data_IF_249405859341
#
_entry.id   IF_249405859341
#
_cell.length_a   1.000
_cell.length_b   1.000
_cell.length_c   1.000
_cell.angle_alpha   90.00
_cell.angle_beta   90.00
_cell.angle_gamma   90.00
#
_symmetry.space_group_name_H-M   'P 1'
#
loop_
_entity.id
_entity.type
_entity.pdbx_description
1 polymer ?
#
# COMPACT_ATOMS: atom_id res chain seq x y z
N UNK A 1 48.27 17.18 32.80
CA UNK A 1 47.84 16.47 33.81
C UNK A 1 46.62 16.55 33.51
N UNK A 2 46.09 15.49 33.01
CA UNK A 2 44.15 15.59 32.06
C UNK A 2 43.23 16.06 33.15
N UNK A 3 42.14 16.68 33.02
CA UNK A 3 41.38 16.87 33.77
C UNK A 3 40.01 17.15 32.73
N UNK A 4 39.36 16.31 32.59
CA UNK A 4 37.97 16.38 31.75
C UNK A 4 36.91 14.56 31.73
N UNK A 5 36.01 14.57 32.36
CA UNK A 5 35.36 15.47 32.90
C UNK A 5 33.82 14.48 32.23
N UNK A 6 32.96 14.29 33.44
CA UNK A 6 31.80 12.97 33.64
C UNK A 6 31.07 14.04 32.79
N UNK A 7 30.39 13.03 31.13
CA UNK A 7 29.25 12.94 30.58
C UNK A 7 28.26 12.76 31.23
N UNK A 8 26.93 13.84 31.66
CA UNK A 8 25.52 13.24 32.26
C UNK A 8 25.27 12.40 30.89
N UNK A 9 24.34 11.40 31.53
CA UNK A 9 23.28 10.74 30.70
C UNK A 9 22.03 11.66 31.05
N UNK A 10 21.57 12.11 30.05
CA UNK A 10 20.28 12.85 29.35
C UNK A 10 19.17 11.63 29.60
N UNK A 11 18.47 12.31 30.36
CA UNK A 11 17.20 10.83 30.28
C UNK A 11 16.03 11.42 29.43
N UNK A 12 15.72 11.30 28.00
CA UNK A 12 14.87 11.91 27.02
C UNK A 12 13.55 11.05 27.73
N UNK A 13 12.62 12.26 27.76
CA UNK A 13 11.16 12.08 28.03
C UNK A 13 9.99 10.88 27.18
N UNK A 14 9.40 10.24 28.04
CA UNK A 14 8.83 8.97 27.42
C UNK A 14 7.20 9.30 26.64
N UNK A 15 6.89 10.86 26.32
CA UNK A 15 5.35 11.18 25.56
C UNK A 15 5.22 11.66 23.94
N UNK A 16 6.07 11.01 23.62
CA UNK A 16 6.40 10.96 21.73
C UNK A 16 6.04 9.60 21.18
N UNK A 17 5.11 8.65 21.55
CA UNK A 17 4.65 7.00 21.46
C UNK A 17 3.56 7.07 21.30
N UNK A 18 3.03 6.81 20.08
CA UNK A 18 1.42 6.53 19.64
C UNK A 18 1.24 4.65 19.92
N UNK A 19 0.41 4.73 21.05
CA UNK A 19 0.13 3.62 21.51
C UNK A 19 -1.04 3.32 20.35
N UNK A 20 -0.50 1.98 19.54
CA UNK A 20 -0.99 0.78 18.78
C UNK A 20 -1.27 -0.34 19.78
N UNK A 21 -2.45 -0.13 20.56
CA UNK A 21 -3.08 -1.74 21.41
C UNK A 21 -4.02 -2.11 20.33
N UNK A 22 -3.24 -3.15 19.64
CA UNK A 22 -3.92 -4.31 19.07
C UNK A 22 -4.01 -5.40 19.70
N UNK A 23 -5.33 -5.74 20.80
CA UNK A 23 -5.73 -6.75 21.18
C UNK A 23 -6.77 -8.08 20.75
N UNK A 24 -6.32 -8.62 19.70
CA UNK A 24 -7.02 -9.84 19.10
C UNK A 24 -8.02 -10.45 20.30
N UNK A 25 -9.30 -10.67 20.73
CA UNK A 25 -9.71 -11.85 21.28
C UNK A 25 -9.67 -13.34 20.18
N UNK A 26 -8.80 -14.35 20.99
CA UNK A 26 -9.29 -15.70 20.90
C UNK A 26 -10.68 -15.94 20.73
N UNK A 27 -11.09 -16.30 19.75
CA UNK A 27 -12.76 -17.70 19.97
C UNK A 27 -12.39 -18.68 19.18
N UNK A 28 -13.36 -19.48 20.20
CA UNK A 28 -12.99 -21.11 19.72
C UNK A 28 -13.54 -21.81 18.52
N UNK A 29 -12.87 -22.54 18.17
CA UNK A 29 -13.36 -23.57 16.91
C UNK A 29 -14.45 -24.33 17.34
N UNK A 30 -16.10 -24.01 16.56
CA UNK A 30 -16.71 -25.44 16.65
C UNK A 30 -17.57 -25.61 15.12
N UNK A 31 -16.92 -26.53 15.01
CA UNK A 31 -17.71 -26.88 13.57
C UNK A 31 -19.33 -27.28 13.70
N UNK A 32 -19.64 -26.84 12.84
CA UNK A 32 -21.56 -27.51 12.50
C UNK A 32 -21.79 -27.13 11.01
N UNK A 33 -22.30 -28.48 10.52
CA UNK A 33 -22.87 -28.37 9.42
C UNK A 33 -23.31 -27.40 8.29
N UNK A 34 -22.89 -27.89 6.79
CA UNK A 34 -23.40 -27.40 5.55
C UNK A 34 -25.05 -27.43 5.67
N UNK A 35 -25.43 -25.94 5.12
CA UNK A 35 -26.58 -25.39 4.64
C UNK A 35 -26.42 -24.83 2.85
N UNK A 36 -26.85 -25.87 2.18
CA UNK A 36 -26.36 -25.04 0.78
C UNK A 36 -27.27 -23.51 0.34
N UNK A 37 -25.98 -23.43 -0.93
CA UNK A 37 -25.90 -21.78 -1.29
C UNK A 37 -27.36 -20.77 -2.32
N UNK A 38 -27.87 -20.19 -1.61
CA UNK A 38 -29.36 -19.46 -1.91
C UNK A 38 -28.14 -18.17 -2.76
N UNK A 39 -29.05 -18.08 -3.96
CA UNK A 39 -28.00 -16.76 -4.54
C UNK A 39 -28.79 -15.46 -3.97
N UNK A 40 -28.39 -14.57 -3.49
CA UNK A 40 -28.72 -13.15 -3.37
C UNK A 40 -29.75 -12.29 -4.57
N UNK A 41 -30.67 -12.60 -4.25
CA UNK A 41 -31.00 -11.38 -5.49
C UNK A 41 -30.90 -10.20 -4.88
N UNK A 42 -29.99 -9.42 -5.89
CA UNK A 42 -29.67 -8.08 -5.52
C UNK A 42 -30.94 -7.10 -5.60
N UNK A 43 -30.52 -7.11 -4.23
CA UNK A 43 -32.29 -6.10 -4.02
C UNK A 43 -32.04 -4.72 -3.86
N UNK A 44 -32.40 -3.82 -5.18
CA UNK A 44 -31.61 -2.43 -5.17
C UNK A 44 -33.02 -1.95 -4.52
N UNK A 45 -32.16 -1.14 -3.52
CA UNK A 45 -32.83 -0.39 -2.19
C UNK A 45 -32.83 1.06 -2.62
N UNK A 46 -33.11 1.89 -3.51
CA UNK A 46 -32.80 3.19 -3.95
C UNK A 46 -33.47 4.03 -2.52
N UNK A 47 -31.75 4.44 -1.91
CA UNK A 47 -31.95 5.38 -0.84
C UNK A 47 -31.38 6.94 -1.37
N UNK A 48 -32.29 7.67 -1.79
CA UNK A 48 -31.72 9.13 -2.65
C UNK A 48 -31.14 9.87 -1.51
N UNK A 49 -29.69 10.24 -1.69
CA UNK A 49 -28.79 11.37 -1.10
C UNK A 49 -29.21 12.54 -1.95
N UNK A 50 -29.23 13.86 -1.56
CA UNK A 50 -29.81 14.79 -2.30
C UNK A 50 -28.07 14.78 -2.86
N UNK A 51 -28.31 15.25 -4.10
CA UNK A 51 -26.38 15.63 -4.98
C UNK A 51 -27.12 17.04 -4.90
N UNK A 52 -25.92 17.34 -4.34
CA UNK A 52 -25.81 18.80 -4.70
C UNK A 52 -25.51 19.09 -5.74
N UNK A 53 -26.16 19.66 -7.26
CA UNK A 53 -25.69 20.16 -8.57
C UNK A 53 -24.77 21.17 -8.36
N UNK A 54 -23.75 21.32 -8.16
CA UNK A 54 -22.81 22.68 -8.95
C UNK A 54 -22.86 22.70 -10.55
N UNK A 55 -23.76 23.08 -11.14
CA UNK A 55 -23.94 23.55 -12.16
C UNK A 55 -23.05 24.35 -12.81
N UNK A 56 -21.70 23.66 -12.94
CA UNK A 56 -20.80 25.04 -13.51
C UNK A 56 -20.76 25.17 -14.92
N UNK A 57 -21.80 25.86 -15.53
CA UNK A 57 -21.96 25.92 -16.90
C UNK A 57 -21.51 27.89 -17.25
N UNK A 58 -20.58 27.91 -17.16
CA UNK A 58 -19.96 28.65 -18.70
C UNK A 58 -21.00 30.41 -18.56
N UNK A 59 -20.03 31.54 -17.57
CA UNK A 59 -20.34 32.86 -17.38
C UNK A 59 -18.87 33.58 -18.49
N UNK A 60 -19.43 33.65 -20.02
CA UNK A 60 -18.37 34.79 -21.03
C UNK A 60 -17.95 35.56 -20.00
N UNK A 61 -16.92 35.75 -19.78
CA UNK A 61 -16.06 37.26 -20.10
C UNK A 61 -17.00 37.85 -20.27
N UNK A 62 -16.76 39.20 -19.50
CA UNK A 62 -17.65 40.49 -19.53
C UNK A 62 -16.69 41.64 -18.97
N UNK A 63 -16.22 42.03 -20.28
CA UNK A 63 -15.27 43.29 -20.11
C UNK A 63 -15.49 44.62 -19.47
N UNK A 64 -14.76 45.38 -18.46
CA UNK A 64 -14.87 46.31 -18.04
C UNK A 64 -15.97 46.77 -17.38
N UNK A 65 -15.93 46.91 -15.74
CA UNK A 65 -16.47 47.79 -14.91
C UNK A 65 -15.96 47.37 -13.33
N UNK A 66 -15.42 48.06 -12.80
CA UNK A 66 -14.26 47.64 -11.68
C UNK A 66 -15.18 48.77 -10.55
N UNK A 67 -16.35 48.31 -9.92
CA UNK A 67 -17.15 49.29 -9.20
C UNK A 67 -15.96 50.12 -8.33
N UNK A 68 -15.64 51.35 -8.89
CA UNK A 68 -14.72 52.04 -8.13
C UNK A 68 -15.31 52.26 -6.58
N UNK A 69 -15.05 51.27 -5.24
CA UNK A 69 -15.28 51.65 -4.14
C UNK A 69 -14.05 52.18 -4.05
N UNK A 70 -14.87 53.96 -4.14
CA UNK A 70 -14.52 55.28 -3.64
C UNK A 70 -13.98 55.23 -2.11
N UNK A 71 -12.75 54.40 -1.47
CA UNK A 71 -12.85 54.42 -0.33
C UNK A 71 -12.41 56.11 0.00
N UNK A 72 -13.34 56.44 0.59
CA UNK A 72 -13.27 58.11 1.29
C UNK A 72 -11.93 57.84 2.03
N UNK A 73 -10.68 57.55 1.73
CA UNK A 73 -9.78 58.73 2.40
C UNK A 73 -9.77 59.78 2.95
N UNK A 74 -10.84 59.61 4.54
CA UNK A 74 -10.78 60.43 5.48
C UNK A 74 -9.62 60.35 5.93
N UNK A 75 -8.87 61.26 5.63
CA UNK A 75 -7.38 62.29 6.04
C UNK A 75 -8.13 63.13 7.35
N UNK A 76 -8.41 61.89 8.60
CA UNK A 76 -8.86 63.13 9.57
C UNK A 76 -7.23 63.87 10.07
N UNK A 77 -7.70 65.14 9.41
CA UNK A 77 -7.06 66.49 9.52
C UNK A 77 -5.92 66.20 11.20
N UNK A 78 -5.09 66.18 11.40
CA UNK A 78 -4.46 65.76 12.61
C UNK A 78 -4.55 67.07 13.58
N UNK A 79 -6.10 67.14 14.23
CA UNK A 79 -6.35 67.60 15.47
C UNK A 79 -5.22 67.73 16.20
N UNK A 80 -4.16 68.26 16.29
CA UNK A 80 -3.24 68.52 17.28
C UNK A 80 -4.12 69.29 18.33
N UNK A 81 -3.70 68.02 19.37
CA UNK A 81 -4.61 68.57 20.64
C UNK A 81 -3.39 69.09 20.81
N UNK A 82 -3.39 70.55 21.49
CA UNK A 82 -2.17 70.95 21.62
C UNK A 82 -2.62 71.22 22.83
N UNK A 83 -1.95 70.07 23.56
CA UNK A 83 -1.38 70.31 25.21
C UNK A 83 -0.83 71.14 25.74
N UNK A 84 -1.22 72.40 25.52
CA UNK A 84 -0.56 73.66 26.08
C UNK A 84 -1.10 73.62 27.69
N UNK A 85 0.47 72.91 28.88
CA UNK A 85 0.54 73.06 29.68
C UNK A 85 0.64 74.78 30.06
N UNK A 86 -0.77 75.02 30.49
CA UNK A 86 -0.70 76.68 31.30
C UNK A 86 0.37 77.03 31.91
N UNK A 87 1.81 77.72 32.24
CA UNK A 87 2.51 77.12 33.75
C UNK A 87 2.07 78.69 34.51
N UNK A 88 1.76 79.80 33.71
CA UNK A 88 1.51 80.45 34.23
C UNK A 88 0.10 80.64 34.96
N UNK A 89 -1.15 80.28 34.48
CA UNK A 89 -2.26 79.94 35.28
C UNK A 89 -2.13 79.30 36.27
N UNK A 90 -1.48 78.02 36.33
CA UNK A 90 -1.17 77.33 37.46
C UNK A 90 -0.47 78.05 38.62
N UNK A 91 0.56 78.41 38.68
CA UNK A 91 1.25 79.59 39.53
C UNK A 91 0.05 80.60 39.90
N UNK A 92 -0.30 81.23 39.46
CA UNK A 92 -1.40 81.87 39.71
C UNK A 92 -2.47 81.16 40.52
N UNK A 93 -2.97 80.44 40.23
CA UNK A 93 -3.95 79.79 40.92
C UNK A 93 -3.23 79.23 42.54
N UNK A 94 -1.77 78.92 42.02
CA UNK A 94 -1.21 78.37 43.37
C UNK A 94 -1.28 79.87 44.57
N UNK A 95 -0.86 80.91 43.84
CA UNK A 95 -0.42 81.94 45.01
C UNK A 95 -2.50 82.13 45.09
N UNK A 96 -3.55 82.38 44.47
CA UNK A 96 -4.79 82.49 44.86
C UNK A 96 -5.48 81.48 46.25
N UNK A 97 -4.65 80.23 46.48
CA UNK A 97 -4.87 79.56 46.89
C UNK A 97 -4.03 79.53 48.85
N UNK A 98 -2.71 80.32 48.53
CA UNK A 98 -2.00 81.03 49.47
C UNK A 98 -0.51 80.50 49.77
N UNK A 99 -0.37 79.96 48.94
CA UNK A 99 1.20 79.71 47.94
C UNK A 99 1.65 80.53 48.35
N UNK A 100 3.12 80.30 48.31
CA UNK A 100 4.32 81.91 48.17
C UNK A 100 4.71 81.52 46.31
N UNK A 101 5.22 82.60 45.70
CA UNK A 101 5.42 82.66 44.46
C UNK A 101 6.78 81.35 44.02
N UNK A 102 7.65 81.62 44.84
CA UNK A 102 8.47 81.07 45.08
C UNK A 102 8.21 79.17 44.78
N UNK A 103 7.10 79.02 46.35
CA UNK A 103 7.29 78.19 46.38
C UNK A 103 5.95 77.26 44.88
N UNK A 104 5.03 78.23 44.34
CA UNK A 104 3.98 77.70 43.24
C UNK A 104 5.09 77.56 41.62
N UNK A 105 6.18 78.32 41.94
CA UNK A 105 7.23 77.97 41.02
C UNK A 105 7.99 76.85 40.78
N UNK A 106 8.24 76.39 41.66
CA UNK A 106 9.22 75.16 42.35
C UNK A 106 8.26 73.82 41.80
N UNK A 107 6.57 73.85 42.03
CA UNK A 107 6.16 72.76 42.10
C UNK A 107 4.93 72.43 40.64
N UNK A 108 5.61 74.07 39.92
CA UNK A 108 4.90 73.91 38.44
C UNK A 108 6.41 72.58 37.92
N UNK A 109 7.95 73.28 37.93
CA UNK A 109 8.90 72.42 37.46
C UNK A 109 8.99 70.71 37.67
N UNK A 110 8.55 70.75 39.17
CA UNK A 110 8.88 68.69 39.25
C UNK A 110 7.29 68.68 38.54
N UNK A 111 6.03 69.37 38.46
CA UNK A 111 5.17 68.92 37.60
C UNK A 111 5.37 68.76 35.98
N UNK A 112 5.89 69.71 35.42
CA UNK A 112 6.75 69.29 34.11
C UNK A 112 7.44 68.80 34.04
N UNK A 113 8.18 68.30 35.03
CA UNK A 113 9.20 67.06 34.63
C UNK A 113 8.87 65.63 34.81
N UNK A 114 7.17 65.83 35.51
CA UNK A 114 6.87 64.29 35.98
C UNK A 114 5.96 64.21 34.33
N UNK A 115 5.17 65.47 33.64
CA UNK A 115 4.60 65.58 32.87
C UNK A 115 4.93 64.73 31.63
N UNK A 116 6.53 65.45 31.10
CA UNK A 116 7.57 65.35 30.32
C UNK A 116 8.03 63.88 30.33
N UNK A 117 8.07 63.59 31.48
CA UNK A 117 8.00 61.84 31.90
C UNK A 117 7.32 60.85 31.52
N UNK A 118 6.10 61.20 31.77
CA UNK A 118 4.52 60.19 31.42
C UNK A 118 4.91 60.36 29.59
N UNK A 119 4.89 61.36 29.16
CA UNK A 119 4.89 61.99 27.83
C UNK A 119 5.39 60.83 27.14
N UNK A 120 6.61 60.88 27.30
CA UNK A 120 7.75 60.11 26.85
C UNK A 120 7.58 58.22 26.94
N UNK A 121 7.03 58.16 28.37
CA UNK A 121 6.98 56.66 28.38
C UNK A 121 5.64 56.49 27.48
N UNK A 122 4.56 57.26 27.28
CA UNK A 122 3.65 56.66 26.26
C UNK A 122 3.68 56.70 25.42
N UNK A 123 4.71 57.94 24.38
CA UNK A 123 4.78 57.83 23.21
C UNK A 123 6.08 56.66 22.95
N UNK A 124 6.49 56.14 23.67
CA UNK A 124 7.31 55.15 23.61
C UNK A 124 6.90 53.75 23.35
N UNK A 125 5.56 53.32 23.87
CA UNK A 125 4.94 52.69 23.69
C UNK A 125 3.37 52.71 22.29
N UNK A 126 3.67 53.91 21.54
CA UNK A 126 2.54 54.08 20.95
C UNK A 126 3.19 53.93 19.75
N UNK A 127 2.48 53.45 18.34
CA UNK A 127 2.75 53.69 17.23
C UNK A 127 1.73 54.81 16.32
N UNK A 128 2.65 55.29 15.40
CA UNK A 128 1.75 56.67 14.52
C UNK A 128 0.89 55.78 13.58
N UNK A 129 -0.03 55.83 13.59
CA UNK A 129 -1.18 55.22 12.56
C UNK A 129 -0.65 55.14 11.46
N UNK A 130 -0.05 56.07 10.63
CA UNK A 130 0.34 55.92 9.30
C UNK A 130 1.32 54.68 9.22
N UNK A 131 2.15 54.40 10.05
CA UNK A 131 3.34 53.13 10.54
C UNK A 131 2.61 51.96 10.49
N UNK A 132 1.45 52.03 11.57
CA UNK A 132 0.37 50.90 11.63
C UNK A 132 -0.07 50.39 10.35
N UNK A 133 -0.97 51.70 9.46
CA UNK A 133 -1.52 51.33 8.55
C UNK A 133 -0.54 50.73 7.82
N UNK A 134 0.37 50.99 7.21
CA UNK A 134 1.70 50.70 6.18
C UNK A 134 2.05 49.45 6.59
N UNK A 135 1.99 49.22 7.64
CA UNK A 135 2.40 47.21 8.42
C UNK A 135 1.52 46.21 7.96
N UNK A 136 0.23 47.10 8.27
CA UNK A 136 -1.22 46.21 7.54
C UNK A 136 -1.19 45.94 6.11
N UNK A 137 -1.07 46.91 5.55
CA UNK A 137 -1.04 47.06 4.41
C UNK A 137 0.16 45.45 3.78
N UNK A 138 1.30 45.97 4.19
CA UNK A 138 2.30 45.15 3.84
C UNK A 138 2.01 43.53 3.96
N UNK A 139 1.65 43.50 5.32
CA UNK A 139 1.04 42.45 6.01
C UNK A 139 -0.15 41.20 5.05
N UNK A 140 -1.37 42.35 4.52
CA UNK A 140 -2.11 41.82 3.57
C UNK A 140 -1.78 41.69 2.19
N UNK A 141 -0.73 42.49 1.24
CA UNK A 141 -0.04 42.21 0.53
C UNK A 141 1.16 40.78 0.73
N UNK A 142 1.75 40.61 1.38
CA UNK A 142 2.17 39.09 1.82
C UNK A 142 1.38 37.96 2.07
N UNK A 143 0.16 38.14 2.69
CA UNK A 143 -0.85 36.77 3.08
C UNK A 143 -2.01 36.88 1.78
N UNK A 144 -1.45 37.81 0.95
CA UNK A 144 -2.24 37.33 -0.56
C UNK A 144 -1.26 36.74 -1.71
N UNK A 145 0.04 36.92 -1.79
CA UNK A 145 1.05 36.47 -2.36
C UNK A 145 1.83 34.73 -1.67
N UNK A 146 1.08 35.00 -0.59
CA UNK A 146 1.09 33.44 -0.09
C UNK A 146 0.39 32.85 -0.38
N UNK A 147 -0.65 33.02 -0.37
CA UNK A 147 -1.94 32.02 -0.60
C UNK A 147 -1.99 31.97 -2.07
N UNK A 148 -1.60 33.10 -3.17
CA UNK A 148 -1.39 32.51 -4.35
C UNK A 148 -0.52 31.63 -4.78
N UNK A 149 0.50 31.56 -3.65
CA UNK A 149 2.17 30.74 -3.97
C UNK A 149 1.43 29.54 -3.46
N UNK A 150 0.46 29.77 -2.18
CA UNK A 150 -0.04 28.05 -1.25
C UNK A 150 -0.63 27.34 -2.53
N UNK A 151 -1.67 28.14 -3.23
CA UNK A 151 -2.90 27.30 -4.35
C UNK A 151 -2.15 27.15 -5.19
N UNK A 152 -1.00 27.94 -6.20
CA UNK A 152 -0.07 27.40 -7.38
C UNK A 152 0.68 25.88 -6.76
N UNK A 153 0.98 25.75 -5.53
CA UNK A 153 2.13 24.65 -5.33
C UNK A 153 1.14 23.58 -4.76
N UNK A 154 0.16 23.44 -4.13
CA UNK A 154 -1.13 22.58 -4.15
C UNK A 154 -1.51 22.13 -5.39
N UNK A 155 -1.68 23.01 -6.38
CA UNK A 155 -2.28 22.61 -7.21
C UNK A 155 -1.44 21.50 -7.99
N UNK A 156 -0.30 22.20 -8.43
CA UNK A 156 1.17 21.55 -8.96
C UNK A 156 1.10 19.96 -8.61
N UNK A 157 1.08 20.05 -6.72
CA UNK A 157 1.53 18.56 -6.77
C UNK A 157 0.56 17.71 -6.88
N UNK A 158 -1.23 18.07 -6.31
CA UNK A 158 -2.08 17.44 -6.72
C UNK A 158 -1.91 17.04 -8.06
N UNK A 159 -1.53 18.05 -9.01
CA UNK A 159 -1.68 17.25 -10.42
C UNK A 159 -0.36 16.38 -10.92
N UNK A 160 0.54 16.84 -9.97
CA UNK A 160 1.85 15.42 -10.10
C UNK A 160 1.63 13.72 -9.42
N UNK A 161 0.95 14.12 -8.61
CA UNK A 161 0.48 13.01 -7.49
C UNK A 161 -0.67 12.50 -8.67
N UNK A 162 -1.73 12.93 -9.32
CA UNK A 162 -2.80 12.38 -10.12
C UNK A 162 -2.24 11.91 -11.28
N UNK A 163 -1.01 12.71 -11.52
CA UNK A 163 -0.58 11.67 -12.76
C UNK A 163 0.19 10.56 -12.16
N UNK A 164 1.23 10.86 -11.53
CA UNK A 164 1.72 9.10 -10.68
C UNK A 164 0.84 8.22 -10.76
N UNK A 165 -0.63 8.84 -10.35
CA UNK A 165 -1.47 7.06 -9.83
C UNK A 165 -1.88 6.96 -11.57
N UNK A 166 -2.00 7.52 -12.62
CA UNK A 166 -2.75 7.24 -13.48
C UNK A 166 -2.25 6.28 -14.26
N UNK A 167 -0.61 7.07 -14.07
CA UNK A 167 0.99 5.86 -14.14
C UNK A 167 0.66 4.65 -13.62
N UNK A 168 0.76 4.76 -12.57
CA UNK A 168 0.97 3.42 -11.78
C UNK A 168 -0.32 1.97 -12.57
N UNK A 169 -1.48 3.04 -11.83
CA UNK A 169 -3.16 2.35 -12.55
C UNK A 169 -2.67 1.72 -14.02
N UNK A 170 -2.37 2.63 -14.46
CA UNK A 170 -2.16 1.74 -16.10
C UNK A 170 -0.96 0.74 -15.97
N UNK A 171 -0.40 0.50 -14.97
CA UNK A 171 1.13 -0.41 -15.67
C UNK A 171 0.60 -1.34 -14.36
N UNK A 172 -0.17 -1.48 -13.41
CA UNK A 172 -0.59 -2.78 -13.17
C UNK A 172 -1.70 -3.18 -13.53
N UNK A 173 -2.29 -2.87 -14.57
CA UNK A 173 -3.12 -2.70 -15.33
C UNK A 173 -2.56 -3.60 -16.35
N UNK A 174 -1.40 -3.54 -17.04
CA UNK A 174 -0.40 -3.95 -18.11
C UNK A 174 0.27 -5.43 -17.34
N UNK A 175 0.93 -5.35 -15.86
CA UNK A 175 1.60 -6.32 -15.01
C UNK A 175 0.59 -7.34 -15.11
N UNK A 176 -0.71 -6.74 -14.40
CA UNK A 176 -1.87 -8.07 -14.56
C UNK A 176 -2.04 -8.56 -15.79
N UNK A 177 -1.72 -7.95 -16.88
CA UNK A 177 -2.50 -8.75 -18.21
C UNK A 177 -1.73 -9.51 -18.33
N UNK A 178 -0.48 -9.20 -18.43
CA UNK A 178 1.11 -9.69 -18.83
C UNK A 178 0.79 -11.04 -17.83
N UNK A 179 0.82 -11.04 -16.86
CA UNK A 179 0.74 -11.79 -15.81
C UNK A 179 -0.35 -12.97 -16.03
N UNK A 180 -1.89 -12.63 -16.52
CA UNK A 180 -2.34 -13.66 -16.99
C UNK A 180 -1.95 -14.40 -18.16
N UNK A 181 -1.43 -13.75 -19.15
CA UNK A 181 -0.93 -14.00 -20.55
C UNK A 181 0.24 -14.98 -20.31
N UNK A 182 0.90 -14.86 -19.13
CA UNK A 182 2.19 -16.21 -18.98
C UNK A 182 1.34 -17.08 -18.13
N UNK A 183 0.39 -16.65 -16.98
CA UNK A 183 -0.25 -18.00 -16.22
C UNK A 183 -0.92 -19.25 -17.15
N UNK A 184 -1.28 -18.28 -18.11
CA UNK A 184 -2.41 -19.14 -19.43
C UNK A 184 -1.41 -19.49 -20.34
N UNK A 185 0.16 -19.33 -20.67
CA UNK A 185 0.67 -19.52 -21.61
C UNK A 185 1.38 -20.91 -20.69
N UNK A 186 1.74 -21.01 -19.94
CA UNK A 186 2.51 -22.00 -18.61
C UNK A 186 1.84 -23.28 -18.32
N UNK A 187 0.76 -22.74 -17.80
CA UNK A 187 -0.69 -23.66 -18.34
C UNK A 187 -1.33 -24.41 -19.30
N UNK A 188 -0.89 -24.14 -20.67
CA UNK A 188 -1.09 -24.95 -21.80
C UNK A 188 0.30 -25.24 -21.85
N UNK A 189 0.91 -25.21 -21.73
CA UNK A 189 2.77 -25.76 -21.64
C UNK A 189 2.29 -27.14 -20.76
N UNK A 190 2.14 -27.05 -19.35
CA UNK A 190 1.97 -27.76 -18.50
C UNK A 190 1.18 -28.92 -18.75
N UNK A 191 -0.29 -28.31 -19.59
CA UNK A 191 -1.36 -29.59 -20.15
C UNK A 191 -0.67 -30.03 -21.14
N UNK A 192 -0.15 -29.53 -22.31
CA UNK A 192 0.89 -30.29 -23.24
C UNK A 192 2.29 -31.30 -22.57
N UNK A 193 2.48 -30.84 -21.63
CA UNK A 193 3.86 -31.93 -21.20
C UNK A 193 3.42 -32.94 -20.68
N UNK A 194 1.82 -32.48 -19.81
CA UNK A 194 1.34 -33.89 -19.20
C UNK A 194 0.83 -34.61 -20.42
N UNK A 195 -0.02 -34.48 -21.63
CA UNK A 195 -0.53 -34.88 -22.52
C UNK A 195 0.84 -35.90 -23.24
N UNK A 196 1.85 -35.01 -23.75
CA UNK A 196 2.70 -35.80 -24.37
C UNK A 196 3.13 -36.79 -23.55
N UNK A 197 3.29 -36.92 -22.02
CA UNK A 197 3.80 -37.72 -20.94
C UNK A 197 3.34 -38.97 -20.71
N UNK A 198 1.65 -38.75 -20.77
CA UNK A 198 0.30 -39.75 -20.89
C UNK A 198 0.50 -40.56 -22.41
N UNK A 199 0.72 -39.85 -23.47
CA UNK A 199 1.18 -41.01 -24.80
C UNK A 199 2.29 -41.71 -24.57
N UNK A 200 3.41 -40.91 -24.25
CA UNK A 200 4.86 -41.77 -23.70
C UNK A 200 4.74 -42.81 -22.93
N UNK A 201 3.73 -42.65 -21.84
CA UNK A 201 3.45 -43.75 -20.77
C UNK A 201 2.47 -45.05 -21.41
N UNK A 202 2.14 -44.49 -22.40
CA UNK A 202 1.13 -45.52 -23.74
C UNK A 202 1.55 -45.99 -24.47
N UNK A 203 2.78 -45.78 -25.28
CA UNK A 203 3.64 -45.74 -25.91
C UNK A 203 4.06 -47.37 -25.44
N UNK A 204 5.00 -46.94 -24.50
CA UNK A 204 5.94 -47.54 -23.59
C UNK A 204 5.10 -48.97 -22.85
N UNK A 205 4.25 -48.57 -22.77
CA UNK A 205 3.48 -49.94 -22.29
C UNK A 205 3.04 -50.94 -23.02
N UNK A 206 2.63 -50.52 -24.56
CA UNK A 206 2.16 -50.79 -25.53
C UNK A 206 3.30 -51.57 -25.88
N UNK A 207 4.45 -51.12 -25.72
CA UNK A 207 6.02 -51.69 -25.95
C UNK A 207 6.62 -52.72 -25.29
N UNK A 208 5.80 -52.72 -24.07
CA UNK A 208 6.13 -53.79 -22.96
C UNK A 208 4.93 -54.78 -23.67
N UNK A 209 3.59 -54.17 -23.76
CA UNK A 209 2.95 -55.56 -23.80
C UNK A 209 3.57 -56.77 -25.27
N UNK A 210 3.52 -55.86 -26.12
CA UNK A 210 3.96 -56.48 -26.88
C UNK A 210 5.01 -57.24 -26.82
N UNK A 211 6.50 -56.72 -26.14
CA UNK A 211 7.74 -57.97 -25.97
C UNK A 211 6.86 -59.28 -24.65
N UNK A 212 5.78 -58.84 -24.19
CA UNK A 212 5.74 -60.01 -23.36
C UNK A 212 4.58 -61.20 -23.84
N UNK A 213 3.93 -60.66 -24.84
CA UNK A 213 3.37 -61.29 -25.96
C UNK A 213 4.43 -62.26 -27.09
N UNK A 214 5.29 -61.36 -27.46
CA UNK A 214 6.77 -62.35 -27.99
C UNK A 214 7.28 -63.44 -27.50
N UNK A 215 7.84 -63.17 -26.23
CA UNK A 215 7.99 -64.16 -24.90
C UNK A 215 7.16 -65.37 -24.33
N UNK A 216 5.80 -64.73 -24.44
CA UNK A 216 4.62 -65.67 -24.43
C UNK A 216 4.60 -66.56 -25.57
N UNK A 217 4.76 -66.29 -26.64
CA UNK A 217 4.86 -67.09 -27.99
C UNK A 217 6.23 -68.16 -27.91
N UNK A 218 7.38 -67.54 -27.29
CA UNK A 218 8.70 -67.93 -27.61
C UNK A 218 8.21 -69.69 -26.27
N UNK A 219 7.47 -68.74 -25.14
CA UNK A 219 7.36 -70.24 -24.23
C UNK A 219 6.33 -71.02 -24.59
N UNK A 220 5.48 -70.84 -25.68
CA UNK A 220 4.85 -71.80 -26.61
C UNK A 220 5.26 -72.48 -27.14
N UNK A 221 6.15 -72.25 -27.97
CA UNK A 221 7.48 -72.50 -28.80
C UNK A 221 7.70 -73.52 -28.61
N UNK A 222 8.64 -73.17 -26.95
CA UNK A 222 9.33 -73.94 -26.54
C UNK A 222 8.82 -75.32 -25.63
N UNK A 223 7.80 -75.33 -25.21
CA UNK A 223 6.73 -76.08 -24.53
C UNK A 223 6.11 -77.13 -25.47
N UNK A 224 6.03 -76.25 -26.92
CA UNK A 224 5.56 -77.57 -28.12
C UNK A 224 6.81 -78.41 -28.08
N UNK A 225 7.74 -78.07 -28.39
CA UNK A 225 9.55 -78.50 -28.94
C UNK A 225 9.38 -79.92 -27.39
N UNK A 226 9.30 -79.10 -26.20
CA UNK A 226 9.65 -80.27 -25.31
C UNK A 226 8.62 -81.44 -24.93
N UNK A 227 7.22 -80.94 -25.43
CA UNK A 227 6.31 -82.29 -25.86
C UNK A 227 7.19 -83.00 -26.72
N UNK A 228 7.08 -82.35 -28.12
CA UNK A 228 7.77 -83.46 -29.20
C UNK A 228 8.79 -84.36 -28.56
N UNK A 229 9.64 -83.59 -28.14
CA UNK A 229 10.58 -84.36 -27.42
C UNK A 229 10.15 -85.38 -26.30
N UNK A 230 9.27 -84.69 -25.49
CA UNK A 230 8.81 -86.06 -24.40
C UNK A 230 7.89 -87.30 -25.51
N UNK A 231 7.53 -87.01 -26.18
CA UNK A 231 6.62 -88.07 -27.38
C UNK A 231 7.90 -88.95 -28.45
N UNK A 232 8.65 -88.39 -28.16
CA UNK A 232 10.02 -89.07 -29.02
C UNK A 232 10.27 -90.06 -27.81
N UNK A 233 10.88 -89.93 -26.41
CA UNK A 233 11.58 -90.41 -25.57
C UNK A 233 10.75 -91.80 -25.18
N UNK A 234 9.56 -91.15 -25.35
CA UNK A 234 8.38 -92.00 -24.88
C UNK A 234 8.20 -93.58 -25.97
N UNK A 235 8.18 -92.85 -27.37
CA UNK A 235 8.42 -94.01 -28.61
C UNK A 235 9.88 -94.40 -28.93
N UNK A 236 10.81 -94.29 -28.21
CA UNK A 236 12.13 -94.68 -28.16
C UNK A 236 12.49 -95.65 -26.98
N UNK A 237 11.33 -95.17 -25.51
CA UNK A 237 11.45 -96.29 -24.60
C UNK A 237 10.36 -97.33 -24.66
N UNK A 238 9.28 -97.05 -25.73
CA UNK A 238 8.74 -98.16 -26.56
C UNK A 238 9.47 -99.28 -27.06
N UNK A 239 9.75 -98.53 -28.13
CA UNK A 239 10.85 -99.67 -28.74
C UNK A 239 12.02 -100.52 -27.92
N UNK A 240 12.54 -99.41 -26.95
CA UNK A 240 13.51 -100.42 -25.73
C UNK A 240 12.98 -101.73 -25.43
N UNK A 241 11.52 -101.20 -24.95
CA UNK A 241 10.88 -102.72 -24.49
C UNK A 241 10.52 -103.71 -25.27
N UNK A 242 9.80 -103.00 -26.56
CA UNK A 242 9.76 -103.86 -27.48
C UNK A 242 11.33 -104.75 -27.84
N UNK A 243 11.97 -104.50 -28.44
CA UNK A 243 13.61 -105.04 -28.39
C UNK A 243 13.25 -106.24 -27.13
N UNK A 244 13.56 -105.35 -25.93
CA UNK A 244 14.24 -106.27 -24.56
C UNK A 244 12.81 -107.68 -24.91
N UNK A 245 11.59 -107.47 -24.77
CA UNK A 245 11.13 -108.33 -25.24
C UNK A 245 10.91 -109.84 -26.11
N UNK A 246 11.05 -109.09 -27.65
CA UNK A 246 11.49 -110.39 -28.52
C UNK A 246 12.89 -110.58 -28.08
N UNK A 247 13.85 -110.16 -27.64
CA UNK A 247 15.33 -111.11 -27.31
C UNK A 247 15.10 -112.15 -26.26
N UNK A 248 13.85 -111.09 -25.51
CA UNK A 248 14.15 -112.43 -24.30
C UNK A 248 13.21 -113.74 -24.87
N UNK A 249 12.01 -113.35 -25.57
CA UNK A 249 11.18 -113.91 -26.20
C UNK A 249 11.86 -115.02 -27.25
N UNK A 250 13.11 -114.56 -28.22
CA UNK A 250 14.25 -115.59 -28.77
C UNK A 250 14.56 -116.07 -28.07
N UNK A 251 15.80 -115.87 -26.79
CA UNK A 251 16.40 -116.54 -25.62
C UNK A 251 15.48 -117.69 -25.16
N UNK A 252 14.24 -117.47 -24.94
CA UNK A 252 13.72 -118.36 -24.63
C UNK A 252 13.04 -119.64 -25.31
N UNK A 253 13.04 -119.42 -26.84
CA UNK A 253 12.76 -120.23 -27.42
C UNK A 253 14.40 -120.96 -28.64
N UNK A 254 14.93 -120.23 -27.84
CA UNK A 254 16.56 -120.63 -28.16
C UNK A 254 16.62 -121.54 -27.33
N UNK A 255 16.40 -121.58 -25.63
CA UNK A 255 16.95 -122.61 -24.51
C UNK A 255 15.94 -123.37 -24.71
N UNK A 256 14.70 -123.62 -25.34
CA UNK A 256 13.36 -124.31 -25.32
C UNK A 256 14.34 -125.45 -26.42
N UNK A 257 14.46 -125.10 -27.52
CA UNK A 257 15.14 -125.93 -28.58
C UNK A 257 16.63 -126.61 -27.95
N UNK A 258 17.65 -126.07 -27.34
CA UNK A 258 18.34 -126.76 -26.59
C UNK A 258 18.10 -127.90 -25.84
N UNK A 259 16.52 -127.24 -24.90
CA UNK A 259 16.58 -128.43 -23.90
C UNK A 259 15.56 -129.42 -24.41
N UNK A 260 15.49 -129.88 -25.96
CA UNK A 260 14.76 -130.73 -26.31
C UNK A 260 15.40 -131.20 -27.20
#
# INVERSE_FOLDING_TARGET
MAVTGLVAVETLPRFLLPRLSWTAPLSASRSAAAQPFAPLQARTNQRAVPAFNTDFSARRYNNGQTPALRRGFHATSRRSREHHFDTLKFVKQLKDEGFTEEQSVAMMKVLNDVIQESIQNLTRTMVLRDDAARTTYTQKVDFAKLRSELTSADSTESNTTRSAHERLTNDIAKLSSRLRDEIGRTQASVRLDLNLEKGRIREEAVGQELKIKETETKIEQEVAALREKLEQVKFQTLQWLMGVCTGFAALLLGAWRLLM
#
